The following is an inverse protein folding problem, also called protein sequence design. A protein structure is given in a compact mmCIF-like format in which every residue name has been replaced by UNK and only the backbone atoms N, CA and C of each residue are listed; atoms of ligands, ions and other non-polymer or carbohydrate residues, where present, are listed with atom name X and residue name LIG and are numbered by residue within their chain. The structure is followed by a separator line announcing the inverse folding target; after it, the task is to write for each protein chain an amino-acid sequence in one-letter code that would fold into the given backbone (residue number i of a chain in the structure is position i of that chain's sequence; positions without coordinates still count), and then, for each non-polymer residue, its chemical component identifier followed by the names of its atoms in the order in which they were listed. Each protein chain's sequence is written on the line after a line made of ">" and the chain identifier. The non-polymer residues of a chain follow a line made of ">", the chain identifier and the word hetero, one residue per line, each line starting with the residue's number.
data_IF_228275144789
#
_entry.id   IF_228275144789
#
_cell.length_a   1.000
_cell.length_b   1.000
_cell.length_c   1.000
_cell.angle_alpha   90.00
_cell.angle_beta   90.00
_cell.angle_gamma   90.00
#
_symmetry.space_group_name_H-M   'P 1'
#
loop_
_entity.id
_entity.type
_entity.pdbx_description
1 polymer ?
#
# COMPACT_ATOMS: atom_id res chain seq x y z
N UNK A 1 19.63 23.50 -0.50
CA UNK A 1 17.72 23.63 -0.94
C UNK A 1 17.23 23.03 -0.22
N UNK A 2 15.74 24.05 0.82
CA UNK A 2 14.97 23.48 1.51
C UNK A 2 14.13 22.18 0.79
N UNK A 3 14.22 21.42 0.75
CA UNK A 3 12.88 20.25 0.27
C UNK A 3 12.03 20.24 1.41
N UNK A 4 10.90 20.75 1.17
CA UNK A 4 9.52 20.63 1.68
C UNK A 4 8.33 19.43 1.17
N UNK A 5 8.06 19.18 2.84
CA UNK A 5 7.21 17.71 2.50
C UNK A 5 5.85 17.79 2.85
N UNK A 6 5.03 17.97 1.71
CA UNK A 6 3.25 17.85 2.49
C UNK A 6 2.99 16.69 2.36
N UNK A 7 2.31 16.41 3.75
CA UNK A 7 1.20 15.10 3.95
C UNK A 7 0.11 14.91 3.79
N UNK A 8 -0.60 13.76 3.07
CA UNK A 8 -1.93 14.31 3.18
C UNK A 8 -2.69 12.89 2.92
N UNK A 9 -3.77 12.89 4.09
CA UNK A 9 -4.35 11.64 4.76
C UNK A 9 -5.65 11.53 3.96
N UNK A 10 -5.81 10.44 2.78
CA UNK A 10 -7.14 10.48 1.85
C UNK A 10 -8.30 9.76 2.60
N UNK A 11 -8.36 9.51 3.91
CA UNK A 11 -8.85 8.10 4.30
C UNK A 11 -9.77 8.66 5.20
N UNK A 12 -9.93 9.69 6.23
CA UNK A 12 -10.28 10.35 7.53
C UNK A 12 -11.80 10.71 7.08
N UNK A 13 -12.32 11.15 6.39
CA UNK A 13 -13.43 12.19 6.81
C UNK A 13 -14.15 11.85 5.43
N UNK A 14 -15.42 11.39 5.26
CA UNK A 14 -16.32 10.70 3.87
C UNK A 14 -16.87 12.46 3.28
N UNK A 15 -17.02 13.63 4.13
CA UNK A 15 -17.26 15.00 3.50
C UNK A 15 -16.31 15.82 3.48
N UNK A 16 -14.85 15.17 3.19
CA UNK A 16 -13.58 15.64 2.67
C UNK A 16 -13.01 15.04 1.23
N UNK A 17 -13.79 13.87 1.18
CA UNK A 17 -13.38 13.12 -0.14
C UNK A 17 -13.44 13.88 -1.58
N UNK A 18 -14.10 14.74 -1.35
CA UNK A 18 -13.87 15.67 -2.83
C UNK A 18 -13.16 16.42 -2.87
N UNK A 19 -12.98 16.99 -2.03
CA UNK A 19 -12.22 18.12 -2.06
C UNK A 19 -10.51 17.50 -1.98
N UNK A 20 -9.98 16.53 -1.43
CA UNK A 20 -9.18 15.64 -1.54
C UNK A 20 -8.77 15.11 -2.60
N UNK A 21 -10.18 14.25 -3.67
CA UNK A 21 -9.55 13.78 -4.74
C UNK A 21 -8.89 14.80 -5.74
N UNK A 22 -9.36 16.22 -5.81
CA UNK A 22 -8.59 17.51 -6.30
C UNK A 22 -7.26 17.64 -5.92
N UNK A 23 -6.77 17.23 -4.99
CA UNK A 23 -5.14 16.78 -4.63
C UNK A 23 -4.27 15.98 -5.13
N UNK A 24 -5.36 14.64 -6.17
CA UNK A 24 -4.90 13.57 -6.35
C UNK A 24 -4.06 13.92 -7.83
N UNK A 25 -2.66 13.83 -8.02
CA UNK A 25 -2.11 14.28 -9.36
C UNK A 25 -0.94 13.21 -9.69
N UNK A 26 -0.24 13.05 -10.98
CA UNK A 26 0.55 12.02 -11.59
C UNK A 26 1.95 12.76 -10.55
N UNK A 27 2.18 13.87 -9.99
CA UNK A 27 3.37 14.32 -9.75
C UNK A 27 3.31 13.99 -7.93
N UNK A 28 2.98 12.68 -7.21
CA UNK A 28 2.64 12.67 -6.32
C UNK A 28 3.53 11.18 -6.00
N UNK A 29 3.87 11.43 -4.51
CA UNK A 29 4.12 9.64 -4.11
C UNK A 29 2.94 9.33 -3.35
N UNK A 30 2.20 8.11 -3.45
CA UNK A 30 0.52 7.72 -3.01
C UNK A 30 1.62 6.61 -1.93
N UNK A 31 1.55 6.93 -0.67
CA UNK A 31 1.31 5.55 0.31
C UNK A 31 0.36 5.22 0.41
N UNK A 32 -0.17 3.31 0.00
CA UNK A 32 -0.89 2.60 -0.31
C UNK A 32 -0.61 1.67 1.54
N UNK A 33 -1.06 2.20 2.90
CA UNK A 33 -1.75 1.39 3.75
C UNK A 33 -2.13 0.12 3.90
N UNK A 34 -1.77 -1.10 4.25
CA UNK A 34 -2.53 -1.76 4.08
C UNK A 34 -2.01 -2.52 5.59
N UNK A 35 -3.11 -3.29 6.08
CA UNK A 35 -2.90 -4.03 7.99
C UNK A 35 -3.35 -5.47 7.45
N UNK A 36 -2.06 -5.79 7.90
CA UNK A 36 -1.86 -7.56 7.66
C UNK A 36 -2.73 -8.49 8.46
N UNK A 37 -3.48 -7.73 9.20
CA UNK A 37 -4.17 -9.10 9.83
C UNK A 37 -5.34 -9.34 9.60
N UNK A 38 -6.07 -8.39 8.26
CA UNK A 38 -6.93 -8.27 7.55
C UNK A 38 -7.06 -8.22 6.30
N UNK A 39 -5.47 -8.86 5.54
CA UNK A 39 -5.04 -9.11 4.23
C UNK A 39 -5.88 -10.25 3.65
N UNK A 40 -6.32 -11.28 4.32
CA UNK A 40 -6.86 -12.65 4.20
C UNK A 40 -8.56 -12.25 4.38
N UNK A 41 -9.17 -11.29 4.61
CA UNK A 41 -10.43 -10.95 4.66
C UNK A 41 -10.77 -10.47 3.10
N UNK A 42 -11.16 -11.46 2.23
CA UNK A 42 -11.60 -11.30 1.03
C UNK A 42 -12.13 -9.97 0.42
N UNK A 43 -11.81 -8.90 0.95
CA UNK A 43 -12.36 -7.43 0.89
C UNK A 43 -11.16 -6.66 0.13
N UNK A 44 -10.22 -6.98 1.43
CA UNK A 44 -8.91 -6.15 1.34
C UNK A 44 -7.96 -6.26 0.16
N UNK A 45 -7.69 -7.26 -0.58
CA UNK A 45 -7.20 -7.49 -1.74
C UNK A 45 -7.85 -6.79 -2.76
N UNK A 46 -9.34 -6.78 -3.05
CA UNK A 46 -10.20 -6.19 -4.13
C UNK A 46 -10.09 -4.79 -3.75
N UNK A 47 -9.71 -4.14 -2.26
CA UNK A 47 -9.83 -2.62 -2.10
C UNK A 47 -8.33 -2.13 -2.51
N UNK A 48 -7.11 -2.71 -2.24
CA UNK A 48 -5.63 -2.67 -3.18
C UNK A 48 -5.83 -2.53 -4.70
N UNK A 49 -6.84 -3.47 -5.16
CA UNK A 49 -6.82 -3.27 -6.77
C UNK A 49 -7.60 -2.08 -6.89
N UNK A 50 -9.18 -1.49 -6.75
CA UNK A 50 -9.63 -0.48 -6.90
C UNK A 50 -8.75 0.38 -6.25
N UNK A 51 -8.00 0.73 -5.45
CA UNK A 51 -7.24 1.48 -5.14
C UNK A 51 -6.33 2.52 -6.46
N UNK A 52 -5.66 1.44 -6.95
CA UNK A 52 -4.37 0.83 -7.80
C UNK A 52 -5.10 1.06 -9.14
N UNK A 53 -6.17 0.78 -9.39
CA UNK A 53 -7.10 1.64 -10.67
C UNK A 53 -7.87 2.79 -10.57
N UNK A 54 -8.20 3.16 -9.55
CA UNK A 54 -8.70 4.60 -9.38
C UNK A 54 -7.11 5.62 -9.07
N UNK A 55 -5.76 5.21 -8.94
CA UNK A 55 -4.63 5.73 -9.01
C UNK A 55 -4.17 5.86 -10.10
N UNK A 56 -4.36 5.04 -11.06
CA UNK A 56 -4.18 4.82 -12.81
C UNK A 56 -4.85 5.88 -13.50
N UNK A 57 -6.16 5.98 -12.96
CA UNK A 57 -6.77 6.53 -13.35
C UNK A 57 -7.08 8.32 -13.28
N UNK A 58 -6.40 8.68 -12.59
CA UNK A 58 -6.19 9.95 -11.84
C UNK A 58 -5.17 10.48 -11.14
N UNK A 59 -4.22 9.46 -11.38
CA UNK A 59 -2.87 9.93 -11.33
C UNK A 59 -1.39 9.05 -12.16
N UNK A 60 -1.89 8.94 -13.69
CA UNK A 60 -0.96 8.40 -14.30
C UNK A 60 0.36 8.63 -13.91
N UNK A 61 0.88 7.28 -13.82
CA UNK A 61 2.32 7.99 -13.85
C UNK A 61 2.77 8.04 -12.29
N UNK A 62 2.05 8.23 -11.33
CA UNK A 62 2.37 8.59 -9.99
C UNK A 62 3.95 7.44 -9.68
N UNK A 63 4.36 7.80 -8.79
CA UNK A 63 4.47 6.45 -7.64
C UNK A 63 4.05 6.33 -6.33
N UNK A 64 3.88 4.32 -6.37
CA UNK A 64 3.09 3.88 -5.33
C UNK A 64 3.99 3.36 -4.28
N UNK A 65 4.25 3.54 -2.64
CA UNK A 65 4.93 2.81 -2.73
C UNK A 65 3.59 1.89 -1.55
N UNK A 66 3.61 0.69 -1.50
CA UNK A 66 2.78 -0.19 -0.87
C UNK A 66 3.65 -0.45 0.41
N UNK A 67 2.94 -0.18 1.71
CA UNK A 67 3.45 -0.11 3.07
C UNK A 67 2.34 -1.12 3.70
N UNK A 68 2.66 -2.76 4.03
CA UNK A 68 2.14 -3.65 4.92
C UNK A 68 2.07 -3.03 6.73
N UNK A 69 1.48 -2.69 7.19
CA UNK A 69 1.38 -2.43 8.55
C UNK A 69 1.23 -3.14 9.41
N UNK A 70 0.95 -3.34 11.10
CA UNK A 70 0.22 -3.74 12.07
C UNK A 70 1.35 -5.61 11.75
N UNK A 71 2.15 -5.55 10.96
CA UNK A 71 3.41 -7.05 10.81
C UNK A 71 3.21 -7.94 12.26
N UNK A 72 3.64 -6.84 13.08
CA UNK A 72 3.66 -7.56 14.63
C UNK A 72 3.16 -8.58 15.17
N UNK A 73 1.74 -7.82 14.45
CA UNK A 73 0.52 -8.89 14.73
C UNK A 73 0.79 -10.66 14.36
N UNK A 74 1.39 -10.18 13.02
CA UNK A 74 1.87 -11.82 12.58
C UNK A 74 2.33 -12.56 13.32
N UNK A 75 3.68 -12.09 13.95
CA UNK A 75 4.42 -12.40 15.06
C UNK A 75 4.11 -13.17 16.45
N UNK A 76 3.00 -12.16 17.08
CA UNK A 76 2.13 -13.00 18.02
C UNK A 76 1.00 -13.79 17.78
N UNK A 77 0.26 -13.95 16.41
CA UNK A 77 -0.41 -14.78 16.43
C UNK A 77 0.18 -16.45 16.26
N UNK A 78 1.60 -16.52 16.22
CA UNK A 78 2.34 -17.75 15.72
C UNK A 78 2.29 -18.08 17.29
N UNK A 79 2.16 -17.71 18.47
CA UNK A 79 2.22 -17.71 19.76
C UNK A 79 4.16 -17.77 19.92
N UNK A 80 4.34 -16.98 19.46
CA UNK A 80 6.05 -16.17 19.61
C UNK A 80 5.78 -15.43 20.51
N UNK A 81 5.85 -15.80 21.91
CA UNK A 81 6.23 -14.80 23.80
C UNK A 81 7.56 -14.16 22.89
N UNK A 82 7.16 -12.85 23.03
CA UNK A 82 8.29 -11.84 23.08
C UNK A 82 9.54 -11.97 21.86
N UNK A 83 9.09 -12.65 20.77
CA UNK A 83 9.84 -12.41 19.87
C UNK A 83 10.76 -11.16 19.65
N UNK A 84 11.75 -10.82 19.40
CA UNK A 84 12.38 -9.33 19.08
C UNK A 84 11.82 -9.00 17.91
N UNK A 85 11.15 -8.10 17.80
CA UNK A 85 10.72 -7.36 17.02
C UNK A 85 11.85 -6.92 15.86
N UNK A 86 12.08 -7.37 15.01
CA UNK A 86 13.17 -7.18 14.31
C UNK A 86 12.92 -7.34 12.74
N UNK A 87 13.17 -6.08 12.06
CA UNK A 87 12.72 -6.09 10.17
C UNK A 87 13.20 -7.26 9.46
N UNK A 88 13.81 -7.98 10.02
CA UNK A 88 13.69 -9.33 9.00
C UNK A 88 12.72 -10.69 9.92
N UNK A 89 12.45 -10.16 10.76
CA UNK A 89 11.25 -11.17 11.78
C UNK A 89 9.92 -10.35 10.92
N UNK A 90 10.06 -9.76 10.84
CA UNK A 90 8.67 -8.51 9.98
C UNK A 90 8.15 -9.04 8.72
N UNK A 91 9.67 -9.19 7.81
CA UNK A 91 9.93 -9.65 6.68
C UNK A 91 9.61 -10.73 6.29
N UNK A 92 9.71 -11.74 7.09
CA UNK A 92 9.60 -13.32 7.05
C UNK A 92 8.18 -13.51 7.46
N UNK A 93 7.37 -12.84 8.24
CA UNK A 93 6.23 -13.40 8.75
C UNK A 93 4.98 -12.73 7.76
N UNK A 94 5.74 -11.61 6.84
CA UNK A 94 4.62 -11.00 5.91
C UNK A 94 5.12 -11.75 4.50
N UNK A 95 5.87 -12.61 4.32
CA UNK A 95 6.40 -12.80 3.03
C UNK A 95 5.27 -13.45 1.90
N UNK A 96 4.47 -14.49 2.57
CA UNK A 96 2.88 -14.86 1.83
C UNK A 96 2.05 -13.48 1.92
N UNK A 97 1.60 -12.69 2.78
CA UNK A 97 0.67 -11.40 2.22
C UNK A 97 1.81 -10.61 1.17
N UNK A 98 2.96 -10.31 1.51
CA UNK A 98 3.88 -9.72 0.19
C UNK A 98 3.60 -9.95 -0.96
N UNK A 99 3.98 -11.55 -1.18
CA UNK A 99 3.68 -12.19 -2.43
C UNK A 99 2.39 -12.35 -3.12
N UNK A 100 1.78 -12.29 -2.21
CA UNK A 100 -0.16 -12.31 -2.47
C UNK A 100 -0.13 -10.52 -3.35
N UNK A 101 -0.15 -9.58 -2.71
CA UNK A 101 0.19 -8.32 -3.26
C UNK A 101 0.64 -8.01 -4.30
N UNK A 102 1.80 -8.34 -4.43
CA UNK A 102 2.64 -8.34 -5.42
C UNK A 102 1.61 -8.87 -6.75
N UNK A 103 1.37 -10.49 -6.63
CA UNK A 103 0.39 -11.03 -7.69
C UNK A 103 -0.99 -10.28 -7.56
N UNK A 104 -1.89 -9.34 -6.63
CA UNK A 104 -2.77 -8.43 -6.97
C UNK A 104 -2.09 -7.20 -7.69
N UNK A 105 -1.20 -6.95 -7.24
CA UNK A 105 -0.54 -5.69 -8.25
C UNK A 105 -0.62 -5.81 -9.92
N UNK A 106 -0.20 -7.38 -10.01
CA UNK A 106 0.62 -7.56 -11.22
C UNK A 106 -0.89 -7.46 -12.01
N UNK A 107 -2.00 -8.39 -10.95
CA UNK A 107 -2.85 -8.65 -12.02
C UNK A 107 -3.99 -6.97 -12.15
N UNK A 108 -4.05 -6.09 -11.39
CA UNK A 108 -4.38 -4.48 -11.62
C UNK A 108 -3.79 -4.18 -12.66
N UNK A 109 -2.18 -3.80 -12.95
CA UNK A 109 -1.50 -3.33 -13.61
C UNK A 109 -1.14 -3.82 -15.12
N UNK A 110 -1.97 -5.16 -15.13
CA UNK A 110 -1.99 -5.75 -16.52
C UNK A 110 -2.80 -5.24 -17.54
N UNK A 111 -2.21 -4.87 -18.64
CA UNK A 111 -2.70 -3.88 -19.34
C UNK A 111 -4.46 -4.96 -20.47
N UNK A 112 -5.27 -4.72 -18.93
CA UNK A 112 -6.73 -5.34 -19.60
C UNK A 112 -7.08 -3.84 -21.02
N UNK A 113 -7.35 -4.43 -22.29
CA UNK A 113 -7.34 -3.59 -23.17
C UNK A 113 -8.34 -2.14 -23.00
N UNK A 114 -7.56 -0.87 -22.73
CA UNK A 114 -8.42 0.23 -23.37
C UNK A 114 -7.67 1.90 -23.51
N UNK A 115 -6.49 1.71 -22.43
CA UNK A 115 -5.95 2.69 -21.84
C UNK A 115 -3.90 2.62 -22.70
N UNK A 116 -4.00 2.66 -23.80
CA UNK A 116 -3.14 2.74 -24.96
C UNK A 116 -2.01 4.02 -23.98
N UNK A 117 -3.09 5.40 -23.45
CA UNK A 117 -2.55 6.32 -23.89
C UNK A 117 -1.54 7.24 -22.61
N UNK A 118 -1.94 6.56 -21.28
CA UNK A 118 -1.74 7.08 -20.32
C UNK A 118 -0.65 6.16 -19.05
N UNK A 119 -0.01 6.78 -19.17
CA UNK A 119 1.66 5.87 -18.54
C UNK A 119 1.10 5.11 -17.33
N UNK A 120 1.88 4.36 -16.96
CA UNK A 120 1.51 3.38 -16.24
C UNK A 120 1.94 3.98 -14.39
N UNK A 121 1.39 3.22 -13.80
CA UNK A 121 2.20 3.29 -12.05
C UNK A 121 3.13 2.96 -11.95
N UNK A 122 3.96 3.91 -11.29
CA UNK A 122 5.36 3.56 -10.96
C UNK A 122 5.64 2.33 -9.53
N UNK A 123 4.69 1.50 -9.27
CA UNK A 123 4.75 0.84 -8.40
C UNK A 123 6.30 0.51 -7.25
N UNK A 124 6.50 0.35 -6.42
CA UNK A 124 7.76 0.25 -6.10
C UNK A 124 8.22 -1.21 -5.71
N UNK A 125 8.87 -2.00 -6.38
CA UNK A 125 9.13 -3.38 -5.65
C UNK A 125 9.26 -4.10 -4.46
N UNK A 126 10.06 -3.24 -3.78
CA UNK A 126 9.96 -3.44 -2.13
C UNK A 126 8.58 -3.14 -1.91
N UNK A 127 8.12 -3.98 -0.81
CA UNK A 127 6.81 -3.67 0.07
C UNK A 127 7.45 -3.75 1.49
N UNK A 128 7.42 -2.59 1.88
CA UNK A 128 8.06 -2.10 3.56
C UNK A 128 6.82 -3.19 4.49
N UNK A 129 7.57 -3.51 5.08
CA UNK A 129 6.69 -4.62 6.29
C UNK A 129 6.81 -3.91 7.76
N UNK A 130 5.94 -3.26 8.53
CA UNK A 130 5.99 -2.34 9.67
C UNK A 130 5.46 -2.42 10.76
N UNK A 131 6.31 -2.34 11.70
CA UNK A 131 5.54 -2.69 13.44
C UNK A 131 4.28 -1.74 13.50
N UNK A 132 3.50 -1.97 14.48
CA UNK A 132 2.85 -1.13 15.11
C UNK A 132 3.04 -0.23 16.57
N UNK A 133 3.78 -1.56 16.96
CA UNK A 133 4.13 -1.34 18.71
C UNK A 133 5.33 -1.18 18.55
N UNK A 134 6.38 -0.69 17.96
CA UNK A 134 7.44 -0.67 17.90
C UNK A 134 7.98 0.42 16.66
N UNK A 135 8.71 1.51 16.47
CA UNK A 135 9.03 2.48 15.68
C UNK A 135 10.24 1.18 15.21
N UNK A 136 10.50 1.06 13.67
CA UNK A 136 12.10 -0.06 13.57
C UNK A 136 13.10 1.04 13.31
#
# INVERSE_FOLDING_TARGET
>A
EQSRLALWDLSGQPDYAPLVQQAIGPDALYLLHVAAPVWDDNVYPQLVGNWLEALHATAPGAVVQIVLTQCDKLLSAEGAAEAEITTEALTTAAATIVSQIRARVDQSLKPGGNSAAAPPLRVQEQIMCVSSSKGA
#
